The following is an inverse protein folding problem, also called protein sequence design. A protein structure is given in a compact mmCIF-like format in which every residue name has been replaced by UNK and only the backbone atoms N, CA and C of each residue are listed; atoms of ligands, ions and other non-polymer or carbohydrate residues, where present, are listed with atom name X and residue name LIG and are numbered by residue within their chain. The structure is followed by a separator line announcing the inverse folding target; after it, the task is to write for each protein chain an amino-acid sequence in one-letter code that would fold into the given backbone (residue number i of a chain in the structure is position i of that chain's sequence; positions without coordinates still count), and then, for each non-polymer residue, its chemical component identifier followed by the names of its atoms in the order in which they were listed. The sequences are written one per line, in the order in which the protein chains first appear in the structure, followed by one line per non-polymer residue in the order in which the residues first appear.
data_IF_575912002183
#
_entry.id   IF_575912002183
#
_cell.length_a   1.000
_cell.length_b   1.000
_cell.length_c   1.000
_cell.angle_alpha   90.00
_cell.angle_beta   90.00
_cell.angle_gamma   90.00
#
_symmetry.space_group_name_H-M   'P 1'
#
loop_
_entity.id
_entity.type
_entity.pdbx_description
1 polymer ?
#
# COMPACT_ATOMS: atom_id res chain seq x y z
N UNK A 1 22.72 -11.17 -19.79
CA UNK A 1 21.65 -13.02 -19.74
C UNK A 1 20.35 -12.33 -19.42
N UNK A 2 19.42 -12.13 -20.44
CA UNK A 2 18.19 -11.59 -20.04
C UNK A 2 17.12 -11.53 -18.99
N UNK A 3 17.12 -11.22 -17.89
CA UNK A 3 15.69 -11.31 -17.23
C UNK A 3 14.66 -11.16 -17.95
N UNK A 4 13.83 -12.60 -18.36
CA UNK A 4 12.49 -12.24 -18.64
C UNK A 4 11.58 -11.67 -17.52
N UNK A 5 10.58 -10.88 -18.77
CA UNK A 5 9.59 -9.86 -17.44
C UNK A 5 8.56 -10.63 -17.07
N UNK A 6 8.11 -11.11 -15.87
CA UNK A 6 7.39 -11.47 -14.90
C UNK A 6 6.02 -11.50 -16.07
N UNK A 7 5.58 -12.63 -16.51
CA UNK A 7 4.17 -13.06 -17.33
C UNK A 7 3.47 -13.29 -16.34
N UNK A 8 2.69 -11.85 -16.33
CA UNK A 8 0.92 -12.29 -15.78
C UNK A 8 0.56 -14.03 -16.57
N UNK A 9 0.46 -14.56 -15.34
CA UNK A 9 0.04 -16.11 -15.42
C UNK A 9 -1.19 -15.64 -16.75
N UNK A 10 -0.69 -17.00 -17.58
CA UNK A 10 -2.18 -17.10 -18.60
C UNK A 10 -3.24 -17.88 -18.02
N UNK A 11 -3.58 -18.65 -17.01
CA UNK A 11 -4.07 -19.40 -16.05
C UNK A 11 -5.49 -17.44 -15.42
N UNK A 12 -4.59 -16.39 -15.09
CA UNK A 12 -5.36 -15.36 -15.18
C UNK A 12 -6.57 -14.88 -15.50
N UNK A 13 -6.05 -14.92 -17.15
CA UNK A 13 -6.74 -14.45 -18.36
C UNK A 13 -7.47 -15.02 -19.02
N UNK A 14 -7.70 -16.23 -18.22
CA UNK A 14 -8.66 -17.13 -18.82
C UNK A 14 -9.83 -18.02 -17.74
N UNK A 15 -9.69 -16.91 -16.29
CA UNK A 15 -10.94 -17.59 -15.12
C UNK A 15 -10.95 -16.18 -15.01
N UNK A 16 -11.44 -14.75 -16.11
CA UNK A 16 -11.97 -13.87 -15.81
C UNK A 16 -11.48 -13.37 -14.54
N UNK A 17 -10.92 -13.43 -13.30
CA UNK A 17 -10.36 -12.87 -12.21
C UNK A 17 -9.26 -12.30 -12.86
N UNK A 18 -9.40 -10.83 -12.18
CA UNK A 18 -9.01 -9.64 -12.63
C UNK A 18 -8.22 -9.26 -11.26
N UNK A 19 -6.71 -9.31 -11.16
CA UNK A 19 -6.33 -8.83 -9.92
C UNK A 19 -6.56 -7.50 -9.30
N UNK A 20 -6.91 -7.49 -7.76
CA UNK A 20 -7.28 -6.67 -7.31
C UNK A 20 -6.11 -5.87 -6.52
N UNK A 21 -5.41 -6.49 -6.08
CA UNK A 21 -3.83 -5.96 -5.31
C UNK A 21 -3.05 -5.86 -6.41
N UNK A 22 -1.94 -4.70 -6.16
CA UNK A 22 -0.84 -4.63 -6.49
C UNK A 22 0.38 -4.16 -5.62
N UNK A 23 1.60 -5.02 -5.60
CA UNK A 23 2.12 -4.47 -5.26
C UNK A 23 3.45 -3.54 -5.68
N UNK A 24 4.06 -2.49 -4.92
CA UNK A 24 4.85 -1.91 -5.79
C UNK A 24 5.88 -1.91 -4.69
N UNK A 25 7.15 -1.27 -5.25
CA UNK A 25 8.83 -2.16 -4.86
C UNK A 25 9.83 -0.57 -4.47
N UNK A 26 9.76 0.19 -3.32
CA UNK A 26 10.27 0.95 -3.41
C UNK A 26 11.61 1.30 -2.68
N UNK A 27 12.70 1.63 -3.21
CA UNK A 27 14.09 1.40 -2.78
C UNK A 27 14.39 2.38 -1.81
N UNK A 28 13.46 2.30 -0.54
CA UNK A 28 13.58 3.88 0.46
C UNK A 28 12.87 3.42 1.34
N UNK A 29 13.06 3.95 2.65
CA UNK A 29 12.94 3.84 3.85
C UNK A 29 11.77 4.33 4.03
N UNK A 30 10.13 4.17 4.27
CA UNK A 30 9.03 4.65 4.68
C UNK A 30 9.71 5.28 6.19
N UNK A 31 9.76 6.77 6.43
CA UNK A 31 9.85 7.11 7.82
C UNK A 31 9.00 7.10 8.31
N UNK A 32 7.68 7.10 7.77
CA UNK A 32 6.11 7.40 8.44
C UNK A 32 5.45 5.58 8.50
N UNK A 33 4.27 5.68 8.61
CA UNK A 33 3.28 4.05 8.47
C UNK A 33 2.56 4.59 7.15
N UNK A 34 1.94 5.20 6.51
CA UNK A 34 1.43 5.82 5.32
C UNK A 34 2.26 5.73 3.83
N UNK A 35 3.98 6.14 4.61
CA UNK A 35 4.92 6.11 3.66
C UNK A 35 4.62 7.33 2.08
N UNK A 36 3.66 7.84 2.41
CA UNK A 36 3.26 9.07 1.45
C UNK A 36 3.94 10.51 2.11
N UNK A 37 3.42 10.78 3.81
CA UNK A 37 4.03 11.35 4.43
C UNK A 37 6.01 11.60 4.36
N UNK A 38 6.46 10.45 4.35
CA UNK A 38 7.81 10.08 3.95
C UNK A 38 8.30 11.13 2.87
N UNK A 39 7.91 11.22 1.88
CA UNK A 39 8.46 12.26 1.50
C UNK A 39 8.57 13.66 1.29
N UNK A 40 7.46 13.81 2.46
CA UNK A 40 7.61 15.42 2.81
C UNK A 40 8.77 15.59 3.95
N UNK A 41 9.02 14.58 4.57
CA UNK A 41 10.06 14.21 5.73
C UNK A 41 11.66 14.21 4.84
N UNK A 42 11.85 13.33 3.36
CA UNK A 42 12.53 13.40 2.43
C UNK A 42 13.03 14.68 2.39
N UNK A 43 12.33 15.59 1.73
CA UNK A 43 12.18 17.09 1.31
C UNK A 43 12.69 18.20 2.23
N UNK A 44 12.49 17.69 3.52
CA UNK A 44 12.94 18.74 4.85
C UNK A 44 14.27 18.23 5.35
N UNK A 45 14.59 16.91 5.34
CA UNK A 45 15.62 16.72 6.54
C UNK A 45 16.71 15.64 5.56
N UNK A 46 16.29 15.59 4.32
CA UNK A 46 17.24 14.65 3.84
C UNK A 46 17.31 13.16 3.20
N UNK A 47 18.01 12.40 2.79
CA UNK A 47 17.70 11.13 2.64
C UNK A 47 17.43 10.42 3.77
N UNK A 48 16.94 9.27 3.97
CA UNK A 48 16.92 8.64 5.01
C UNK A 48 17.63 7.72 5.08
N UNK A 49 17.69 6.92 6.40
CA UNK A 49 18.68 5.54 6.44
C UNK A 49 18.67 4.53 4.81
N UNK A 50 18.95 3.99 4.60
CA UNK A 50 18.84 3.09 3.44
C UNK A 50 17.76 1.98 3.98
N UNK A 51 17.08 1.55 3.33
CA UNK A 51 15.90 0.22 3.68
C UNK A 51 14.96 0.39 2.34
N UNK A 52 14.00 -0.75 2.67
CA UNK A 52 13.37 -1.14 1.34
C UNK A 52 11.33 -0.82 2.23
N UNK A 53 10.84 -0.37 0.80
CA UNK A 53 9.16 -0.18 1.28
C UNK A 53 8.39 -1.13 0.09
N UNK A 54 7.74 -2.05 0.83
CA UNK A 54 6.29 -2.80 -0.08
C UNK A 54 5.75 -1.55 -0.02
N UNK A 55 4.59 -1.51 -0.86
CA UNK A 55 3.19 -0.34 -0.89
C UNK A 55 2.02 -1.66 -1.44
N UNK A 56 1.10 -1.59 -0.68
CA UNK A 56 0.43 -2.63 -1.32
C UNK A 56 -1.12 -1.40 -1.31
N UNK A 57 -1.28 -1.56 -3.00
CA UNK A 57 -2.58 -0.97 -3.85
C UNK A 57 -3.82 -1.85 -4.02
N UNK A 58 -5.16 -1.70 -3.69
CA UNK A 58 -6.13 -2.15 -3.97
C UNK A 58 -6.45 -1.26 -4.84
N UNK A 59 -6.43 -1.93 -6.24
CA UNK A 59 -6.56 -1.74 -7.65
C UNK A 59 -7.58 -1.44 -8.47
N UNK A 60 -8.53 -2.55 -7.30
CA UNK A 60 -9.89 -2.48 -8.20
C UNK A 60 -10.85 -2.33 -6.87
N UNK A 61 -11.08 -1.13 -6.17
CA UNK A 61 -11.67 -1.29 -4.74
C UNK A 61 -13.91 -1.14 -4.71
N UNK A 62 -13.91 -1.40 -3.58
CA UNK A 62 -15.39 -1.41 -3.64
C UNK A 62 -15.77 -0.34 -3.29
N UNK A 63 -14.78 -0.24 -2.17
CA UNK A 63 -15.54 1.95 -1.53
C UNK A 63 -15.96 2.27 -2.63
N UNK A 64 -16.43 3.80 -2.32
CA UNK A 64 -16.92 4.93 -3.29
C UNK A 64 -16.78 6.06 -2.35
N UNK A 65 -15.80 6.88 -2.70
CA UNK A 65 -16.41 8.37 -2.22
C UNK A 65 -17.45 9.18 -2.94
N UNK A 66 -16.84 10.46 -2.31
CA UNK A 66 -17.58 11.25 -2.93
C UNK A 66 -17.08 13.01 -3.04
N UNK A 67 -17.64 14.02 -3.46
CA UNK A 67 -17.06 15.12 -4.23
C UNK A 67 -18.37 16.02 -3.56
N UNK A 68 -18.62 16.90 -2.39
CA UNK A 68 -19.47 17.88 -2.78
C UNK A 68 -19.19 19.23 -2.51
N UNK A 69 -20.02 20.20 -2.82
CA UNK A 69 -19.62 21.98 -2.84
C UNK A 69 -20.11 21.87 -1.40
N UNK A 70 -18.84 22.72 -0.87
CA UNK A 70 -19.39 23.18 0.56
C UNK A 70 -20.13 24.21 0.93
N UNK A 71 -19.70 25.57 -0.62
CA UNK A 71 -20.14 26.63 -0.56
C UNK A 71 -20.86 26.83 -1.89
N UNK A 72 -21.84 28.36 -2.12
CA UNK A 72 -21.85 28.67 -3.16
C UNK A 72 -20.62 29.38 -4.07
N UNK A 73 -19.30 29.41 -3.05
CA UNK A 73 -18.54 30.27 -4.36
C UNK A 73 -17.76 29.31 -5.02
N UNK A 74 -17.98 29.51 -6.21
CA UNK A 74 -17.06 28.62 -7.30
C UNK A 74 -15.47 28.11 -7.17
N UNK A 75 -14.95 29.18 -6.90
CA UNK A 75 -13.45 28.93 -6.18
C UNK A 75 -12.97 28.57 -4.85
N UNK A 76 -14.19 28.31 -4.13
CA UNK A 76 -13.77 27.80 -3.03
C UNK A 76 -13.36 26.15 -3.24
N UNK A 77 -13.04 25.57 -2.31
CA UNK A 77 -12.03 23.90 -2.12
C UNK A 77 -13.48 22.89 -2.00
N UNK A 78 -13.72 22.23 -3.04
CA UNK A 78 -14.78 20.76 -2.39
C UNK A 78 -14.52 20.45 -1.24
N UNK A 79 -15.55 19.85 -0.67
CA UNK A 79 -15.54 18.66 0.35
C UNK A 79 -15.03 17.41 -0.16
N UNK A 80 -14.04 16.40 0.32
CA UNK A 80 -13.88 15.57 -0.17
C UNK A 80 -14.23 14.51 0.67
N UNK A 81 -14.71 13.26 0.49
CA UNK A 81 -15.03 11.81 0.86
C UNK A 81 -13.99 11.27 0.33
N UNK A 82 -13.28 10.67 0.53
CA UNK A 82 -12.56 9.60 -0.53
C UNK A 82 -13.14 8.13 -0.61
N UNK A 83 -14.04 8.04 0.92
CA UNK A 83 -14.54 6.46 1.15
C UNK A 83 -13.67 5.16 1.00
N UNK A 84 -12.34 5.88 1.87
CA UNK A 84 -11.22 4.55 1.90
C UNK A 84 -11.46 3.41 3.21
N UNK A 85 -11.71 2.37 2.45
CA UNK A 85 -11.97 0.99 3.04
C UNK A 85 -12.81 0.77 4.06
N UNK A 86 -14.53 1.80 3.50
CA UNK A 86 -15.87 1.62 3.62
C UNK A 86 -16.41 0.18 3.77
N UNK A 87 -16.14 -0.85 2.58
CA UNK A 87 -16.17 -1.95 2.28
C UNK A 87 -14.99 -2.99 2.96
N UNK A 88 -15.37 -3.75 3.12
CA UNK A 88 -14.39 -5.03 4.11
C UNK A 88 -13.39 -5.26 2.81
N UNK A 89 -14.35 -5.53 1.79
CA UNK A 89 -13.55 -6.34 1.11
C UNK A 89 -11.86 -5.13 0.42
N UNK A 90 -12.07 -4.31 0.41
CA UNK A 90 -10.54 -3.64 0.32
C UNK A 90 -9.63 -3.77 1.27
N UNK A 91 -10.33 -3.55 2.78
CA UNK A 91 -9.09 -3.68 3.98
C UNK A 91 -8.33 -5.25 3.86
N UNK A 92 -9.73 -6.64 3.41
CA UNK A 92 -8.91 -7.51 3.58
C UNK A 92 -8.27 -7.97 1.98
N UNK A 93 -8.26 -7.23 1.05
CA UNK A 93 -7.26 -6.88 -0.42
C UNK A 93 -6.14 -6.57 0.42
N UNK A 94 -5.93 -5.53 0.97
CA UNK A 94 -4.76 -4.59 1.47
C UNK A 94 -4.02 -5.99 2.90
N UNK A 95 -4.66 -6.27 3.48
CA UNK A 95 -4.58 -6.90 4.49
C UNK A 95 -3.10 -8.22 3.57
N UNK A 96 -4.50 -8.77 2.36
CA UNK A 96 -3.55 -9.53 1.70
C UNK A 96 -2.05 -9.44 1.30
N UNK A 97 -2.17 -7.68 0.67
CA UNK A 97 -0.93 -7.32 0.70
C UNK A 97 0.13 -7.09 1.27
N UNK A 98 -0.14 -7.14 2.60
CA UNK A 98 0.91 -7.06 3.68
C UNK A 98 1.72 -8.12 4.05
N UNK A 99 0.53 -9.11 4.05
CA UNK A 99 1.22 -11.02 4.26
C UNK A 99 2.02 -11.21 3.14
N UNK A 100 1.43 -10.70 1.55
CA UNK A 100 2.43 -10.67 0.73
C UNK A 100 3.86 -10.36 0.56
N UNK A 101 3.76 -9.13 1.30
CA UNK A 101 5.51 -8.28 1.19
C UNK A 101 6.10 -9.04 2.45
N UNK A 102 5.13 -9.31 3.10
CA UNK A 102 6.41 -9.83 4.43
C UNK A 102 6.58 -11.56 4.00
N UNK A 103 5.94 -11.85 3.04
CA UNK A 103 6.51 -13.37 2.31
C UNK A 103 7.86 -12.97 1.30
N UNK A 104 7.22 -12.15 0.46
CA UNK A 104 8.36 -11.57 -0.50
C UNK A 104 10.16 -11.33 0.10
N UNK A 105 9.61 -10.35 1.78
CA UNK A 105 10.86 -10.04 2.28
C UNK A 105 11.61 -11.05 2.69
N UNK A 106 10.86 -12.16 3.14
CA UNK A 106 11.55 -13.48 3.71
C UNK A 106 11.97 -13.93 2.43
N UNK A 107 12.32 -13.53 1.56
CA UNK A 107 12.62 -14.57 0.80
C UNK A 107 14.06 -14.74 0.71
N UNK A 108 15.14 -15.67 -0.14
CA UNK A 108 16.37 -15.67 -0.11
C UNK A 108 16.98 -14.71 -0.93
N UNK A 109 16.27 -14.10 -1.72
CA UNK A 109 16.18 -12.75 -2.56
C UNK A 109 16.63 -11.30 -1.84
N UNK A 110 16.32 -11.43 -0.70
CA UNK A 110 16.39 -9.96 0.46
C UNK A 110 17.05 -10.20 1.29
N UNK A 111 17.92 -11.78 1.31
CA UNK A 111 18.44 -11.93 2.51
C UNK A 111 20.17 -10.83 3.05
N UNK A 112 20.62 -10.49 1.83
CA UNK A 112 21.69 -9.46 1.77
C UNK A 112 21.34 -8.40 2.38
N UNK A 113 20.27 -7.73 2.35
CA UNK A 113 19.11 -6.36 2.56
C UNK A 113 18.08 -6.14 3.28
N UNK A 114 17.55 -7.47 3.90
CA UNK A 114 16.51 -7.12 4.32
C UNK A 114 16.67 -7.09 6.39
N UNK A 115 16.31 -5.49 6.38
CA UNK A 115 16.78 -5.47 8.19
C UNK A 115 15.25 -5.80 8.64
N UNK A 116 15.59 -5.39 9.85
CA UNK A 116 13.98 -5.23 10.97
C UNK A 116 12.72 -4.79 10.17
N UNK A 117 11.26 -5.48 10.81
CA UNK A 117 10.53 -4.42 9.55
C UNK A 117 9.88 -3.69 10.73
N UNK A 118 9.86 -2.27 10.04
CA UNK A 118 10.02 -1.03 10.92
C UNK A 118 7.87 -0.82 10.84
N UNK A 119 7.38 -1.37 9.76
CA UNK A 119 5.86 -1.04 10.01
C UNK A 119 5.59 -2.14 9.14
N UNK A 120 3.87 -2.27 9.11
CA UNK A 120 3.28 -2.45 11.00
C UNK A 120 4.08 -3.00 12.14
N UNK A 121 5.74 -3.53 11.90
CA UNK A 121 6.28 -4.36 12.64
C UNK A 121 5.62 -5.68 13.21
N UNK A 122 6.42 -6.55 13.21
CA UNK A 122 5.98 -8.22 13.56
C UNK A 122 5.32 -8.59 14.46
N UNK A 123 4.96 -7.80 15.65
CA UNK A 123 3.98 -8.10 16.41
C UNK A 123 2.64 -8.06 16.14
N UNK A 124 2.25 -7.02 15.27
CA UNK A 124 1.59 -6.88 14.39
C UNK A 124 0.82 -7.78 13.25
N UNK A 125 -0.07 -9.27 14.05
CA UNK A 125 -0.01 -10.23 13.19
C UNK A 125 -1.54 -11.03 13.16
N UNK A 126 -2.65 -10.64 14.02
CA UNK A 126 -4.01 -10.69 14.12
C UNK A 126 -4.63 -10.02 12.34
N UNK A 127 -5.53 -10.28 12.04
CA UNK A 127 -6.52 -9.88 11.11
C UNK A 127 -7.05 -8.47 11.47
N UNK A 128 -7.61 -8.63 13.07
CA UNK A 128 -8.15 -7.42 13.86
C UNK A 128 -7.17 -6.45 13.94
N UNK A 129 -5.42 -6.63 13.79
CA UNK A 129 -4.62 -5.34 14.23
C UNK A 129 -3.93 -5.06 12.74
N UNK A 130 -4.05 -6.15 11.81
CA UNK A 130 -3.93 -5.63 10.92
C UNK A 130 -5.20 -4.72 9.72
N UNK A 131 -5.99 -4.69 9.94
CA UNK A 131 -7.18 -4.17 9.58
C UNK A 131 -7.17 -2.62 10.40
N UNK A 132 -6.59 -2.97 11.82
CA UNK A 132 -6.49 -1.26 12.83
C UNK A 132 -5.76 -0.36 11.33
N UNK A 133 -4.31 -0.98 11.50
CA UNK A 133 -3.18 -0.37 10.94
C UNK A 133 -3.58 -0.05 9.89
N UNK A 134 -4.48 -0.96 8.83
CA UNK A 134 -4.67 -0.69 7.66
C UNK A 134 -5.58 1.07 7.46
N UNK A 135 -6.68 1.26 8.66
CA UNK A 135 -7.43 1.94 8.54
C UNK A 135 -6.89 3.20 8.96
N UNK A 136 -5.77 2.84 9.79
CA UNK A 136 -5.27 4.50 10.19
C UNK A 136 -4.21 5.20 9.30
N UNK A 137 -3.44 4.14 8.27
CA UNK A 137 -2.71 4.35 7.67
C UNK A 137 -2.58 4.61 6.41
N UNK A 138 -3.75 3.92 5.41
CA UNK A 138 -4.70 4.31 4.06
C UNK A 138 -4.82 5.46 3.53
N UNK A 139 -4.41 5.89 2.26
CA UNK A 139 -4.30 7.02 1.40
C UNK A 139 -3.97 7.00 -0.11
N UNK A 140 -4.43 7.73 -0.84
CA UNK A 140 -4.58 7.91 -2.26
C UNK A 140 -3.14 7.79 -2.76
#
# INVERSE_FOLDING_TARGET
AGAAPATTDAADAASGLQPNLQLRFVSGLGTQPDGVSSYEDIGKAGMPDSGMTFQSIAVRPVSRGRVELDTTDPLAPPRLWPGFCEAAEDVATLREGIRLARRLAASEAFDDVRGEEVWPGTAVTSDAELDEYIRANVHS
#
